data_IF_415747832496
#
_entry.id   IF_415747832496
#
_cell.length_a   1.000
_cell.length_b   1.000
_cell.length_c   1.000
_cell.angle_alpha   90.00
_cell.angle_beta   90.00
_cell.angle_gamma   90.00
#
_symmetry.space_group_name_H-M   'P 1'
#
loop_
_entity.id
_entity.type
_entity.pdbx_description
1 polymer ?
#
# COMPACT_ATOMS: atom_id res chain seq x y z
N UNK A 1 -1.39 16.17 2.73
CA UNK A 1 -1.36 14.93 2.77
C UNK A 1 0.10 15.03 3.10
N UNK A 2 0.63 14.40 4.40
CA UNK A 2 2.53 14.57 3.75
C UNK A 2 2.72 13.10 4.09
N UNK A 3 3.95 12.33 3.76
CA UNK A 3 4.65 11.49 3.62
C UNK A 3 6.17 11.26 4.38
N UNK A 4 5.86 10.61 5.59
CA UNK A 4 7.30 10.18 6.35
C UNK A 4 7.97 9.21 6.15
N UNK A 5 9.33 9.11 4.81
CA UNK A 5 10.36 8.30 4.63
C UNK A 5 11.64 8.22 4.86
N UNK A 6 12.15 7.45 5.55
CA UNK A 6 13.35 7.36 6.15
C UNK A 6 13.83 8.46 6.43
N UNK A 7 12.86 8.84 7.95
CA UNK A 7 12.81 10.12 9.19
C UNK A 7 12.73 11.42 7.85
N UNK A 8 12.56 11.43 6.42
CA UNK A 8 12.15 12.75 5.68
C UNK A 8 10.40 12.77 5.15
N UNK A 9 10.11 14.08 5.83
CA UNK A 9 9.06 14.82 5.66
C UNK A 9 8.83 15.16 3.74
N UNK A 10 7.90 14.48 2.97
CA UNK A 10 7.59 15.07 1.83
C UNK A 10 6.53 15.25 1.91
N UNK A 11 6.04 16.53 0.78
CA UNK A 11 4.61 16.79 0.84
C UNK A 11 4.70 16.88 -0.42
N UNK A 12 3.23 17.12 -1.21
CA UNK A 12 2.64 17.35 -2.55
C UNK A 12 1.65 16.07 -2.92
N UNK A 13 0.67 15.84 -3.19
CA UNK A 13 0.27 14.68 -3.30
C UNK A 13 0.27 14.09 -4.71
N UNK A 14 0.99 14.79 -5.51
CA UNK A 14 1.17 13.71 -6.51
C UNK A 14 3.07 13.36 -6.55
N UNK A 15 4.05 14.02 -5.53
CA UNK A 15 4.84 13.48 -5.60
C UNK A 15 4.61 12.02 -4.17
N UNK A 16 4.17 12.23 -3.55
CA UNK A 16 3.11 10.88 -2.69
C UNK A 16 2.86 10.07 -2.93
N UNK A 17 2.20 10.20 -4.25
CA UNK A 17 1.73 9.09 -4.73
C UNK A 17 2.06 8.39 -6.04
N UNK A 18 3.24 8.77 -5.94
CA UNK A 18 4.16 8.26 -7.16
C UNK A 18 5.59 7.53 -6.31
N UNK A 19 5.46 8.33 -5.37
CA UNK A 19 6.60 7.53 -4.38
C UNK A 19 6.12 6.35 -3.90
N UNK A 20 5.03 6.07 -3.26
CA UNK A 20 4.14 5.22 -2.42
C UNK A 20 3.66 4.30 -3.41
N UNK A 21 3.60 4.22 -4.87
CA UNK A 21 3.56 3.73 -6.01
C UNK A 21 4.29 2.45 -6.31
N UNK A 22 5.70 3.40 -5.90
CA UNK A 22 7.14 2.79 -6.59
C UNK A 22 7.78 1.83 -5.57
N UNK A 23 7.31 2.54 -4.12
CA UNK A 23 7.35 1.74 -2.90
C UNK A 23 6.74 0.48 -2.93
N UNK A 24 5.60 0.43 -2.97
CA UNK A 24 4.37 -0.65 -3.16
C UNK A 24 5.05 -2.07 -4.54
N UNK A 25 5.60 -1.28 -5.73
CA UNK A 25 5.43 -2.03 -6.30
C UNK A 25 6.88 -2.56 -6.57
N UNK A 26 7.90 -2.15 -5.74
CA UNK A 26 9.30 -2.77 -5.05
C UNK A 26 9.16 -3.60 -3.99
N UNK A 27 8.01 -4.32 -4.10
CA UNK A 27 7.41 -4.85 -2.82
C UNK A 27 7.83 -4.44 -1.12
N UNK A 28 7.89 -3.51 -1.26
CA UNK A 28 7.56 -2.89 0.29
C UNK A 28 6.26 -2.37 0.68
N UNK A 29 5.93 -2.79 2.37
CA UNK A 29 4.78 -2.22 2.89
C UNK A 29 4.74 -0.60 3.73
N UNK A 30 3.65 -0.03 3.18
CA UNK A 30 3.21 1.50 3.41
C UNK A 30 1.59 0.71 4.53
N UNK A 31 1.83 2.32 4.90
CA UNK A 31 0.73 2.50 6.13
C UNK A 31 0.20 3.79 5.87
N UNK A 32 -1.15 3.86 5.24
CA UNK A 32 -1.83 5.02 4.93
C UNK A 32 -3.08 5.44 5.81
N UNK A 33 -2.67 6.78 6.48
CA UNK A 33 -3.70 7.29 7.63
C UNK A 33 -5.08 7.57 6.79
N UNK A 34 -6.29 6.88 6.45
CA UNK A 34 -7.55 6.85 6.34
C UNK A 34 -8.24 7.90 7.20
N UNK A 35 -9.88 7.91 7.17
CA UNK A 35 -10.84 8.91 7.66
C UNK A 35 -11.17 7.78 9.11
N UNK A 36 -11.03 6.11 8.59
CA UNK A 36 -11.30 5.06 9.46
C UNK A 36 -10.49 5.03 10.33
N UNK A 37 -9.03 5.48 10.51
CA UNK A 37 -7.53 4.97 11.06
C UNK A 37 -6.95 4.46 9.89
N UNK A 38 -6.16 3.10 10.18
CA UNK A 38 -4.79 3.16 9.04
C UNK A 38 -4.76 1.47 8.26
N UNK A 39 -4.63 1.90 6.77
CA UNK A 39 -4.37 0.97 6.19
C UNK A 39 -2.83 0.31 5.92
N UNK A 40 -2.54 -0.74 6.10
CA UNK A 40 -1.64 -1.48 5.66
C UNK A 40 -1.82 -1.63 3.92
N UNK A 41 -1.11 -1.64 2.83
CA UNK A 41 -0.99 -1.59 1.80
C UNK A 41 0.52 -2.07 1.27
N UNK A 42 0.40 -3.37 0.20
CA UNK A 42 1.41 -4.14 -0.53
C UNK A 42 1.11 -4.42 -2.13
N UNK A 43 2.09 -4.97 -2.55
CA UNK A 43 1.83 -5.52 -4.07
C UNK A 43 1.24 -6.72 -3.62
N UNK A 44 -0.35 -7.24 -4.22
CA UNK A 44 -0.70 -8.00 -4.18
C UNK A 44 -0.45 -9.27 -5.06
N UNK A 45 0.68 -9.15 -6.03
CA UNK A 45 0.99 -10.23 -6.65
C UNK A 45 2.76 -10.70 -6.79
N UNK A 46 3.21 -9.97 -5.79
CA UNK A 46 4.46 -10.26 -4.62
C UNK A 46 4.08 -11.25 -3.73
N UNK A 47 4.30 -12.32 -3.77
CA UNK A 47 4.14 -13.20 -2.94
C UNK A 47 4.59 -13.10 -1.11
N UNK A 48 5.96 -12.48 -1.15
CA UNK A 48 6.81 -12.27 -0.71
C UNK A 48 6.29 -11.30 0.85
N UNK A 49 5.70 -10.12 -0.35
CA UNK A 49 5.44 -9.28 0.34
C UNK A 49 4.21 -9.09 0.94
N UNK A 50 3.25 -10.25 0.21
CA UNK A 50 1.50 -10.33 1.61
C UNK A 50 2.48 -11.48 2.65
N UNK A 51 3.06 -12.05 2.28
CA UNK A 51 3.59 -12.97 3.54
C UNK A 51 4.13 -12.23 4.92
N UNK A 52 5.11 -11.08 4.11
CA UNK A 52 5.23 -10.13 5.82
C UNK A 52 4.36 -9.28 5.76
N UNK A 53 3.18 -8.99 5.18
CA UNK A 53 2.13 -8.15 5.14
C UNK A 53 1.24 -9.32 6.34
N UNK A 54 1.53 -10.69 6.46
CA UNK A 54 0.36 -11.43 6.98
C UNK A 54 0.98 -11.47 8.65
N UNK A 55 2.83 -11.45 8.57
CA UNK A 55 2.97 -11.28 10.16
C UNK A 55 3.01 -10.33 10.53
N UNK A 56 3.39 -9.18 9.83
CA UNK A 56 3.45 -7.90 10.87
C UNK A 56 1.66 -7.80 10.91
N UNK A 57 0.66 -7.93 10.20
CA UNK A 57 -0.58 -7.79 10.75
C UNK A 57 -1.39 -9.11 12.13
N UNK A 58 -0.43 -10.12 12.39
CA UNK A 58 -0.64 -11.38 12.93
C UNK A 58 -1.95 -11.59 12.92
N UNK A 59 -2.51 -11.83 11.55
CA UNK A 59 -3.47 -12.28 10.71
C UNK A 59 -3.67 -13.42 10.03
N UNK A 60 -3.25 -14.88 11.11
CA UNK A 60 -2.84 -15.53 10.26
C UNK A 60 -4.54 -16.33 9.73
N UNK A 61 -4.45 -16.77 8.25
CA UNK A 61 -5.58 -17.63 7.30
C UNK A 61 -6.73 -16.66 6.70
N UNK A 62 -6.97 -15.35 7.63
CA UNK A 62 -7.92 -14.28 7.28
C UNK A 62 -7.71 -13.76 5.43
N UNK A 63 -8.56 -13.35 4.64
CA UNK A 63 -8.10 -13.18 3.49
C UNK A 63 -7.92 -11.45 3.59
N UNK A 64 -6.83 -11.16 2.58
CA UNK A 64 -7.14 -9.65 2.74
C UNK A 64 -7.76 -9.11 1.90
N UNK A 65 -8.09 -7.91 1.48
CA UNK A 65 -9.11 -7.10 0.67
C UNK A 65 -7.90 -6.70 -0.54
N UNK A 66 -8.54 -6.64 -2.44
CA UNK A 66 -7.25 -6.29 -3.03
C UNK A 66 -8.20 -5.12 -4.06
N UNK A 67 -7.36 -4.06 -4.50
CA UNK A 67 -8.04 -3.05 -5.16
C UNK A 67 -7.17 -3.42 -6.25
N UNK A 68 -8.00 -3.46 -7.35
CA UNK A 68 -7.72 -3.49 -8.85
C UNK A 68 -7.77 -2.04 -9.60
N UNK A 69 -7.43 -1.96 -10.58
CA UNK A 69 -7.47 -0.64 -11.73
C UNK A 69 -8.56 -0.95 -12.22
N UNK A 70 -9.73 -0.44 -12.54
CA UNK A 70 -10.81 -0.20 -12.98
C UNK A 70 -10.98 -0.73 -14.22
N UNK A 71 -11.79 -1.56 -14.65
CA UNK A 71 -12.05 -2.53 -15.99
C UNK A 71 -12.44 -0.65 -17.01
N UNK A 72 -11.37 -0.58 -17.91
CA UNK A 72 -12.02 -0.10 -19.15
C UNK A 72 -13.15 -0.68 -19.46
N UNK A 73 -14.57 -0.24 -19.08
CA UNK A 73 -15.56 -0.39 -20.13
C UNK A 73 -15.57 0.04 -21.51
N UNK A 74 -15.65 -1.42 -22.39
CA UNK A 74 -15.56 -0.42 -23.61
C UNK A 74 -17.41 -0.51 -24.05
N UNK A 75 -17.76 0.67 -23.98
CA UNK A 75 -19.04 0.38 -24.89
C UNK A 75 -18.54 0.65 -26.37
#
# INVERSE_FOLDING_TARGET
YELIYQGKRIEGINTITTLVAERIFRGEIVTIKGLGGFFMACNATDTQAVDRLREAKNRDGKPFAVMFSGRKVNH
#
